data_IF_360088198002
#
_entry.id   IF_360088198002
#
_cell.length_a   1.000
_cell.length_b   1.000
_cell.length_c   1.000
_cell.angle_alpha   90.00
_cell.angle_beta   90.00
_cell.angle_gamma   90.00
#
_symmetry.space_group_name_H-M   'P 1'
#
loop_
_entity.id
_entity.type
_entity.pdbx_description
1 polymer ?
#
# COMPACT_ATOMS: atom_id res chain seq x y z
N UNK A 1 -49.48 49.02 -38.32
CA UNK A 1 -49.71 48.20 -38.73
C UNK A 1 -48.40 47.15 -38.15
N UNK A 2 -47.99 46.19 -37.48
CA UNK A 2 -46.54 45.66 -36.57
C UNK A 2 -46.95 45.19 -36.10
N UNK A 3 -47.25 43.56 -36.58
CA UNK A 3 -47.18 42.00 -36.04
C UNK A 3 -46.02 41.80 -35.30
N UNK A 4 -46.47 40.68 -34.52
CA UNK A 4 -45.54 40.42 -33.07
C UNK A 4 -44.41 39.37 -33.46
N UNK A 5 -43.49 39.24 -34.07
CA UNK A 5 -42.69 38.38 -34.07
C UNK A 5 -41.93 37.40 -32.56
N UNK A 6 -42.46 37.92 -31.94
CA UNK A 6 -41.10 37.60 -30.67
C UNK A 6 -41.71 36.46 -29.53
N UNK A 7 -42.63 36.00 -30.06
CA UNK A 7 -43.39 34.27 -29.17
C UNK A 7 -42.58 33.48 -29.77
N UNK A 8 -42.12 32.95 -31.06
CA UNK A 8 -42.01 32.00 -31.45
C UNK A 8 -40.30 31.64 -31.34
N UNK A 9 -39.23 32.40 -31.16
CA UNK A 9 -38.05 32.06 -30.46
C UNK A 9 -37.65 31.76 -29.36
N UNK A 10 -39.01 32.14 -28.17
CA UNK A 10 -38.95 31.75 -26.92
C UNK A 10 -39.18 29.78 -26.52
N UNK A 11 -39.78 29.58 -27.30
CA UNK A 11 -40.04 27.72 -27.35
C UNK A 11 -39.03 26.84 -27.53
N UNK A 12 -38.36 27.70 -28.49
CA UNK A 12 -36.91 26.99 -29.54
C UNK A 12 -36.06 26.48 -28.31
N UNK A 13 -35.78 27.50 -27.27
CA UNK A 13 -34.51 28.10 -26.45
C UNK A 13 -34.74 26.96 -25.45
N UNK A 14 -36.01 26.43 -24.93
CA UNK A 14 -36.47 25.78 -23.78
C UNK A 14 -36.07 24.05 -24.13
N UNK A 15 -36.32 23.99 -25.31
CA UNK A 15 -36.39 22.67 -26.22
C UNK A 15 -35.07 22.08 -26.30
N UNK A 16 -34.23 23.19 -26.43
CA UNK A 16 -33.12 22.64 -26.88
C UNK A 16 -32.02 22.43 -25.16
N UNK A 17 -32.38 22.92 -24.11
CA UNK A 17 -31.96 22.69 -22.62
C UNK A 17 -32.11 21.41 -22.51
N UNK A 18 -33.24 20.94 -22.50
CA UNK A 18 -33.56 19.49 -22.07
C UNK A 18 -33.36 18.69 -22.64
N UNK A 19 -32.62 18.61 -23.93
CA UNK A 19 -32.03 17.31 -24.49
C UNK A 19 -30.59 16.94 -24.19
N UNK A 20 -30.02 18.21 -23.36
CA UNK A 20 -28.69 17.72 -22.97
C UNK A 20 -28.60 17.57 -21.74
N UNK A 21 -29.49 17.48 -21.18
CA UNK A 21 -29.68 17.02 -19.50
C UNK A 21 -29.74 15.26 -19.48
N UNK A 22 -30.13 14.75 -20.59
CA UNK A 22 -30.59 13.19 -20.67
C UNK A 22 -29.24 12.43 -21.36
N UNK A 23 -28.06 12.70 -21.45
CA UNK A 23 -26.97 12.16 -21.89
C UNK A 23 -26.23 11.32 -21.51
N UNK A 24 -25.99 11.63 -19.58
CA UNK A 24 -25.43 11.14 -18.98
C UNK A 24 -26.01 10.58 -17.73
N UNK A 25 -26.76 9.17 -17.95
CA UNK A 25 -27.07 8.10 -17.21
C UNK A 25 -26.68 7.01 -17.21
N UNK A 26 -25.83 6.47 -17.84
CA UNK A 26 -25.32 5.27 -18.03
C UNK A 26 -25.16 4.62 -16.62
N UNK A 27 -26.15 4.42 -16.01
CA UNK A 27 -26.04 3.38 -14.91
C UNK A 27 -25.81 1.61 -15.36
N UNK A 28 -23.84 1.98 -15.44
CA UNK A 28 -23.74 0.64 -15.11
C UNK A 28 -23.98 -0.26 -13.89
N UNK A 29 -25.06 -0.69 -13.84
CA UNK A 29 -25.35 -1.78 -12.46
C UNK A 29 -24.14 -2.79 -12.90
N UNK A 30 -22.85 -2.06 -12.78
CA UNK A 30 -21.95 -3.18 -12.70
C UNK A 30 -21.54 -3.14 -11.03
N UNK A 31 -21.70 -4.55 -10.08
CA UNK A 31 -21.23 -4.77 -8.85
C UNK A 31 -20.48 -3.96 -8.66
N UNK A 32 -19.84 -2.92 -8.46
CA UNK A 32 -18.43 -1.95 -8.13
C UNK A 32 -18.23 -2.30 -6.82
N UNK A 33 -17.72 -3.24 -6.46
CA UNK A 33 -16.76 -3.81 -5.21
C UNK A 33 -15.67 -2.21 -4.70
N UNK A 34 -15.59 -1.64 -5.74
CA UNK A 34 -14.57 -0.84 -5.71
C UNK A 34 -15.37 0.89 -4.66
N UNK A 35 -16.97 1.00 -5.20
CA UNK A 35 -17.75 2.48 -4.56
C UNK A 35 -18.35 1.45 -3.03
N UNK A 36 -18.41 0.01 -2.61
CA UNK A 36 -18.54 -0.19 -1.24
C UNK A 36 -17.54 0.11 -0.87
N UNK A 37 -15.97 -0.40 -1.18
CA UNK A 37 -14.79 -0.69 -0.78
C UNK A 37 -14.38 1.23 -0.05
N UNK A 38 -14.54 2.50 -1.05
CA UNK A 38 -14.41 4.04 -1.05
C UNK A 38 -15.83 4.09 0.21
N UNK A 39 -16.26 3.68 0.27
CA UNK A 39 -17.55 4.13 1.24
C UNK A 39 -17.13 3.75 3.09
N UNK A 40 -16.93 2.39 3.19
CA UNK A 40 -16.25 1.68 3.89
C UNK A 40 -14.86 2.58 4.13
N UNK A 41 -13.95 2.33 3.81
CA UNK A 41 -12.91 3.19 3.89
C UNK A 41 -13.15 4.69 4.70
N UNK A 42 -14.07 5.76 3.76
CA UNK A 42 -13.89 6.93 4.25
C UNK A 42 -14.75 6.94 5.71
N UNK A 43 -15.26 5.81 6.83
CA UNK A 43 -16.10 6.14 7.75
C UNK A 43 -15.16 5.36 8.40
N UNK A 44 -13.48 4.80 8.43
CA UNK A 44 -12.43 5.06 8.98
C UNK A 44 -11.29 6.05 9.35
N UNK A 45 -11.77 7.28 8.46
CA UNK A 45 -10.67 8.85 8.64
C UNK A 45 -11.75 9.47 9.85
N UNK A 46 -11.71 8.89 11.21
CA UNK A 46 -11.93 9.90 12.48
C UNK A 46 -10.39 10.34 12.59
N UNK A 47 -9.73 11.12 12.62
CA UNK A 47 -8.84 11.94 12.57
C UNK A 47 -8.75 11.92 14.28
N UNK A 48 -8.19 10.88 15.03
CA UNK A 48 -7.88 11.37 16.65
C UNK A 48 -6.45 11.58 16.46
N UNK A 49 -5.95 12.25 17.10
CA UNK A 49 -4.82 13.19 17.22
C UNK A 49 -4.17 11.78 19.02
N UNK A 50 -2.90 11.39 17.87
CA UNK A 50 -2.44 10.14 19.15
C UNK A 50 -2.00 9.00 18.03
N UNK A 51 -1.28 8.25 18.39
CA UNK A 51 -0.75 6.68 18.24
C UNK A 51 -2.15 5.78 18.13
N UNK A 52 -2.98 6.20 17.02
CA UNK A 52 -3.95 5.45 16.87
C UNK A 52 -4.01 4.12 16.15
N UNK A 53 -3.91 3.13 16.85
CA UNK A 53 -4.08 1.87 16.35
C UNK A 53 -5.46 1.04 15.30
N UNK A 54 -5.15 0.81 14.28
CA UNK A 54 -6.67 -0.14 13.96
C UNK A 54 -7.13 -0.68 14.82
N UNK A 55 -8.75 -0.73 15.61
CA UNK A 55 -8.98 -1.92 16.35
C UNK A 55 -9.63 -3.17 15.70
N UNK A 56 -9.35 -4.25 16.50
CA UNK A 56 -10.14 -5.09 15.93
C UNK A 56 -11.14 -5.48 14.81
N UNK A 57 -12.23 -4.49 15.51
CA UNK A 57 -13.60 -4.14 14.92
C UNK A 57 -13.78 -3.79 14.01
N UNK A 58 -12.89 -2.65 13.77
CA UNK A 58 -12.08 -1.78 12.39
C UNK A 58 -12.36 -3.15 11.31
N UNK A 59 -10.95 -3.94 11.79
CA UNK A 59 -10.25 -5.04 10.96
C UNK A 59 -11.66 -6.27 10.38
N UNK A 60 -12.34 -6.36 11.51
CA UNK A 60 -13.10 -7.28 11.22
C UNK A 60 -14.60 -7.30 10.23
N UNK A 61 -14.77 -5.73 10.07
CA UNK A 61 -15.61 -4.90 9.25
C UNK A 61 -15.52 -5.05 8.00
N UNK A 62 -14.19 -5.35 7.23
CA UNK A 62 -13.39 -5.54 6.42
C UNK A 62 -13.19 -7.27 5.82
N UNK A 63 -13.96 -7.47 5.11
CA UNK A 63 -14.37 -9.43 4.05
C UNK A 63 -13.46 -9.73 3.84
N UNK A 64 -12.37 -8.60 3.04
CA UNK A 64 -11.11 -8.22 2.10
C UNK A 64 -9.84 -9.05 3.13
N UNK A 65 -8.68 -9.43 1.96
CA UNK A 65 -7.43 -9.31 2.55
C UNK A 65 -7.12 -7.91 3.01
N UNK A 66 -6.48 -7.44 4.13
CA UNK A 66 -6.20 -6.13 4.71
C UNK A 66 -5.09 -5.86 5.22
N UNK A 67 -4.40 -4.91 5.91
CA UNK A 67 -3.25 -4.32 6.64
C UNK A 67 -3.49 -2.98 7.55
N UNK A 68 -2.63 -3.12 8.24
CA UNK A 68 -2.42 -1.81 8.93
C UNK A 68 -1.01 -1.79 8.67
N UNK A 69 -1.01 -0.02 8.07
CA UNK A 69 0.05 0.56 7.86
C UNK A 69 0.55 2.05 8.90
N UNK A 70 1.76 2.44 9.08
CA UNK A 70 1.93 3.50 10.18
C UNK A 70 3.30 3.43 9.50
N UNK A 71 4.15 5.17 9.71
CA UNK A 71 5.23 5.52 9.40
C UNK A 71 6.07 6.27 10.45
N UNK A 72 6.65 5.79 10.90
CA UNK A 72 7.51 6.29 12.41
C UNK A 72 6.68 6.32 13.43
N UNK A 73 6.01 5.39 13.82
CA UNK A 73 5.18 4.98 15.11
C UNK A 73 4.12 6.02 14.93
N UNK A 74 4.05 6.69 13.89
CA UNK A 74 2.32 7.42 13.86
C UNK A 74 1.27 6.59 13.61
N UNK A 75 0.30 7.46 13.20
CA UNK A 75 -1.41 7.06 13.30
C UNK A 75 -1.19 5.41 11.98
N UNK A 76 -1.79 4.45 12.77
CA UNK A 76 -1.80 3.37 12.05
C UNK A 76 -3.34 3.61 10.82
N UNK A 77 -2.99 3.59 9.99
CA UNK A 77 -4.28 3.32 8.27
C UNK A 77 -4.39 2.41 8.10
N UNK A 78 -5.66 1.77 7.62
CA UNK A 78 -6.21 0.10 6.93
C UNK A 78 -5.76 0.41 5.48
N UNK A 79 -4.86 -0.56 5.06
CA UNK A 79 -5.20 -1.17 3.72
C UNK A 79 -6.08 -2.05 3.21
N UNK A 80 -6.29 -1.92 2.20
CA UNK A 80 -7.04 -3.21 1.39
C UNK A 80 -6.52 -3.89 0.29
N UNK A 81 -6.55 -4.61 0.16
CA UNK A 81 -5.90 -5.49 -0.76
C UNK A 81 -6.47 -5.55 -2.31
N UNK A 82 -6.12 -4.39 -3.28
CA UNK A 82 -7.08 -4.11 -4.81
C UNK A 82 -6.73 -5.10 -5.80
N UNK A 83 -5.24 -5.57 -5.76
CA UNK A 83 -5.14 -6.44 -7.24
C UNK A 83 -4.11 -7.72 -6.35
N UNK A 84 -4.24 -8.75 -6.77
CA UNK A 84 -2.76 -9.39 -6.77
C UNK A 84 -2.68 -9.99 -8.15
N UNK A 85 -1.33 -9.43 -8.53
CA UNK A 85 -1.11 -9.72 -9.88
C UNK A 85 0.64 -10.75 -9.77
N UNK A 86 1.15 -11.57 -10.35
CA UNK A 86 2.15 -12.13 -10.58
C UNK A 86 3.06 -12.38 -8.60
N UNK A 87 2.49 -12.35 -8.08
CA UNK A 87 2.93 -12.19 -6.46
C UNK A 87 3.31 -10.74 -6.01
N UNK A 88 2.83 -10.30 -6.85
CA UNK A 88 2.66 -8.45 -6.35
C UNK A 88 1.25 -7.87 -5.70
N UNK A 89 1.42 -8.07 -4.57
CA UNK A 89 -0.02 -7.50 -3.76
C UNK A 89 -0.14 -5.94 -3.77
N UNK A 90 -0.74 -5.40 -4.32
CA UNK A 90 -1.55 -4.03 -4.48
C UNK A 90 -2.03 -3.68 -3.12
N UNK A 91 -1.98 -3.08 -2.03
CA UNK A 91 -3.05 -2.84 -1.08
C UNK A 91 -3.16 -1.01 -0.97
N UNK A 92 -4.19 -0.34 -0.95
CA UNK A 92 -4.61 0.45 -0.83
C UNK A 92 -5.81 1.40 0.15
N UNK A 93 -5.51 2.28 0.40
CA UNK A 93 -6.76 3.19 1.18
C UNK A 93 -7.49 4.19 0.85
N UNK A 94 -8.37 4.45 1.54
CA UNK A 94 -9.21 5.67 1.48
C UNK A 94 -8.40 7.18 1.11
N UNK A 95 -6.95 7.16 2.15
CA UNK A 95 -5.93 8.10 2.17
C UNK A 95 -4.95 8.39 0.81
N UNK A 96 -5.40 8.04 -0.03
CA UNK A 96 -4.80 7.49 -1.60
C UNK A 96 -3.30 7.29 -1.41
N UNK A 97 -3.08 6.42 -0.13
CA UNK A 97 -1.48 5.47 0.27
C UNK A 97 -2.02 4.22 -0.69
N UNK A 98 -0.94 4.04 -1.27
CA UNK A 98 -0.50 2.81 -2.07
C UNK A 98 0.47 1.91 -1.72
N UNK A 99 0.68 0.84 -1.31
CA UNK A 99 1.91 -0.54 -1.40
C UNK A 99 1.92 -1.07 -1.95
N UNK A 100 2.95 -1.40 -2.81
CA UNK A 100 3.22 -2.55 -3.41
C UNK A 100 4.05 -3.66 -2.70
N UNK A 101 3.50 -4.77 -1.93
CA UNK A 101 4.42 -5.64 -1.58
C UNK A 101 4.65 -6.87 -2.37
N UNK A 102 5.96 -7.81 -2.43
CA UNK A 102 6.61 -8.81 -2.98
C UNK A 102 6.83 -9.70 -1.68
N UNK A 103 6.47 -10.95 -1.35
CA UNK A 103 7.08 -11.68 -0.05
C UNK A 103 6.78 -10.60 0.79
N UNK A 104 6.14 -10.04 1.10
CA UNK A 104 6.23 -9.30 2.21
C UNK A 104 7.52 -8.04 2.05
N UNK A 105 7.95 -7.64 1.37
CA UNK A 105 9.01 -6.87 0.37
C UNK A 105 8.21 -5.72 0.20
N UNK A 106 8.13 -4.16 0.58
CA UNK A 106 7.77 -3.27 0.15
C UNK A 106 8.63 -2.79 -1.28
N UNK A 107 8.02 -2.87 -2.46
CA UNK A 107 8.65 -2.81 -4.05
C UNK A 107 8.30 -1.94 -4.77
N UNK A 108 6.96 -1.12 -4.14
CA UNK A 108 6.40 0.46 -4.39
C UNK A 108 5.88 1.22 -3.18
N UNK A 109 5.68 2.38 -3.72
CA UNK A 109 4.53 3.51 -2.56
C UNK A 109 4.07 4.29 -3.26
N UNK A 110 3.07 4.79 -3.03
CA UNK A 110 2.32 5.98 -3.25
C UNK A 110 1.60 6.75 -2.26
N UNK A 111 2.26 7.94 -2.44
CA UNK A 111 1.58 8.75 -1.09
C UNK A 111 2.37 8.68 0.05
N UNK A 112 3.73 8.36 0.23
CA UNK A 112 4.21 8.36 1.57
C UNK A 112 5.42 9.90 1.90
N UNK A 113 5.22 11.12 0.63
CA UNK A 113 5.93 11.90 0.56
C UNK A 113 6.81 12.00 0.02
N UNK A 114 7.82 10.94 -0.50
CA UNK A 114 9.11 10.55 -1.16
C UNK A 114 8.86 9.06 -1.45
N UNK A 115 8.22 8.87 -2.61
CA UNK A 115 7.98 7.49 -2.46
C UNK A 115 8.80 6.46 -3.65
N UNK A 116 9.10 5.22 -3.42
CA UNK A 116 9.79 3.68 -3.66
C UNK A 116 9.23 4.02 -4.45
N UNK A 117 9.32 4.70 -6.90
CA UNK A 117 9.05 4.37 -7.43
C UNK A 117 9.17 3.13 -8.13
N UNK A 118 10.76 2.53 -8.25
CA UNK A 118 10.82 1.42 -8.57
C UNK A 118 11.83 0.48 -8.09
N UNK A 119 11.56 -0.44 -7.93
CA UNK A 119 12.64 -1.80 -7.23
C UNK A 119 13.22 -2.52 -8.22
N UNK A 120 14.06 -2.98 -8.68
CA UNK A 120 14.49 -4.02 -9.16
C UNK A 120 15.73 -4.87 -8.75
N UNK A 121 16.04 -6.03 -8.79
CA UNK A 121 17.15 -6.65 -8.72
C UNK A 121 18.34 -6.36 -9.60
N UNK A 122 19.25 -6.57 -8.94
CA UNK A 122 20.60 -6.32 -10.42
C UNK A 122 20.99 -7.64 -11.06
N UNK A 123 20.93 -7.63 -12.16
CA UNK A 123 21.01 -8.07 -13.15
C UNK A 123 20.09 -9.55 -13.46
N UNK A 124 18.81 -8.51 -13.33
CA UNK A 124 17.47 -9.54 -13.24
C UNK A 124 17.39 -11.04 -12.81
N UNK A 125 18.07 -11.05 -11.30
CA UNK A 125 18.14 -12.10 -10.45
C UNK A 125 17.07 -12.35 -9.60
N UNK A 126 16.16 -13.07 -9.39
CA UNK A 126 15.24 -13.32 -8.85
C UNK A 126 16.18 -13.32 -7.07
N UNK A 127 15.13 -11.63 -6.45
CA UNK A 127 15.81 -11.54 -4.37
C UNK A 127 15.24 -13.10 -4.29
N UNK A 128 15.59 -13.19 -2.70
CA UNK A 128 15.21 -14.16 -1.78
C UNK A 128 13.83 -13.09 -1.06
N UNK A 129 13.26 -13.80 -0.82
CA UNK A 129 11.97 -13.67 -0.27
C UNK A 129 12.59 -13.34 1.28
N UNK A 130 12.30 -12.57 2.19
CA UNK A 130 12.29 -12.54 3.57
C UNK A 130 12.44 -13.65 4.60
N UNK A 131 11.49 -14.87 4.17
CA UNK A 131 11.46 -16.25 5.03
C UNK A 131 12.67 -17.31 4.16
N UNK A 132 13.22 -17.03 3.35
CA UNK A 132 14.21 -17.63 2.85
C UNK A 132 15.64 -17.49 4.21
N UNK A 133 16.09 -16.46 5.14
CA UNK A 133 16.56 -16.12 5.55
C UNK A 133 16.66 -17.38 7.15
N UNK A 134 15.32 -17.64 7.17
CA UNK A 134 15.11 -18.89 8.19
C UNK A 134 15.80 -19.87 8.35
N UNK A 135 15.94 -20.31 6.95
CA UNK A 135 16.66 -21.60 6.48
C UNK A 135 18.04 -21.27 6.51
N UNK A 136 18.82 -20.30 6.09
CA UNK A 136 19.83 -19.58 6.04
C UNK A 136 20.03 -18.64 5.50
N UNK A 137 21.39 -17.23 6.37
CA UNK A 137 21.32 -16.32 5.55
C UNK A 137 21.97 -16.34 4.12
N UNK A 138 21.31 -14.92 3.40
CA UNK A 138 21.72 -14.31 2.22
C UNK A 138 21.99 -13.22 1.69
N UNK A 139 22.70 -13.15 0.86
CA UNK A 139 22.96 -11.47 0.16
C UNK A 139 22.38 -11.59 -1.07
N UNK A 140 22.07 -10.27 -0.89
CA UNK A 140 21.11 -9.69 -2.07
C UNK A 140 21.77 -8.04 -2.60
N UNK A 141 21.34 -7.75 -4.20
CA UNK A 141 21.72 -6.93 -4.40
C UNK A 141 20.53 -5.98 -5.09
N UNK A 142 20.09 -5.19 -5.17
CA UNK A 142 18.69 -4.40 -5.90
C UNK A 142 18.93 -3.28 -6.39
N UNK A 143 18.16 -2.53 -6.97
CA UNK A 143 18.29 -1.41 -7.63
C UNK A 143 16.87 -0.41 -7.35
N UNK A 144 16.93 0.74 -6.39
CA UNK A 144 16.10 1.61 -6.01
C UNK A 144 16.09 2.89 -6.43
N UNK A 145 14.50 3.37 -7.11
CA UNK A 145 14.52 4.34 -7.85
C UNK A 145 13.47 5.10 -6.79
N UNK A 146 14.09 6.89 -6.79
CA UNK A 146 12.89 7.92 -5.76
C UNK A 146 12.73 8.46 -6.73
N UNK A 147 11.75 8.71 -7.34
CA UNK A 147 11.94 10.20 -8.34
C UNK A 147 11.66 11.46 -8.16
N UNK A 148 10.65 11.48 -7.26
CA UNK A 148 10.30 12.49 -6.32
C UNK A 148 12.23 13.47 -5.78
N UNK A 149 12.99 12.04 -5.48
CA UNK A 149 14.42 12.91 -4.96
C UNK A 149 15.25 13.09 -5.96
N UNK A 150 15.04 12.81 -7.50
CA UNK A 150 15.28 12.86 -8.34
C UNK A 150 17.04 11.76 -8.36
N UNK A 151 16.58 10.56 -7.56
CA UNK A 151 17.61 9.68 -7.79
C UNK A 151 16.69 7.93 -8.16
N UNK A 152 18.09 7.26 -8.67
CA UNK A 152 17.47 6.71 -9.83
C UNK A 152 18.82 5.34 -9.64
N UNK A 153 18.54 4.11 -9.63
CA UNK A 153 19.30 3.19 -10.06
C UNK A 153 20.34 3.41 -8.81
N UNK A 154 19.89 3.58 -7.53
CA UNK A 154 20.09 3.15 -6.48
C UNK A 154 20.88 2.26 -5.72
N UNK A 155 22.57 1.82 -6.17
CA UNK A 155 22.59 0.09 -5.64
C UNK A 155 22.45 0.02 -4.26
N UNK A 156 21.83 -1.20 -3.44
CA UNK A 156 21.68 -1.56 -2.04
C UNK A 156 22.37 -2.76 -2.54
N UNK A 157 23.14 -3.15 -1.52
CA UNK A 157 23.81 -4.53 -1.09
C UNK A 157 23.56 -4.86 0.45
N UNK A 158 22.52 -6.22 0.02
CA UNK A 158 22.00 -5.73 1.43
C UNK A 158 22.39 -7.48 1.97
N UNK A 159 22.43 -7.66 3.38
CA UNK A 159 22.66 -9.81 3.65
C UNK A 159 21.30 -9.27 4.68
N UNK A 160 20.69 -11.01 4.82
CA UNK A 160 19.75 -11.29 5.55
C UNK A 160 19.71 -12.07 6.59
N UNK A 161 19.63 -12.20 7.34
CA UNK A 161 19.71 -13.51 8.58
C UNK A 161 18.63 -13.51 10.00
N UNK A 162 18.21 -14.65 9.85
CA UNK A 162 17.25 -14.64 10.97
C UNK A 162 18.02 -14.38 12.06
N UNK A 163 17.08 -13.34 12.86
CA UNK A 163 17.10 -12.98 14.28
C UNK A 163 16.68 -14.21 15.74
N UNK A 164 16.08 -14.83 15.29
CA UNK A 164 15.21 -15.69 16.10
C UNK A 164 13.59 -15.60 16.46
N UNK A 165 13.24 -16.72 17.22
CA UNK A 165 11.80 -16.61 17.41
C UNK A 165 11.38 -15.67 18.49
N UNK A 166 10.46 -15.06 17.67
CA UNK A 166 9.50 -13.52 18.43
C UNK A 166 8.18 -13.82 18.39
N UNK A 167 7.22 -13.98 19.39
CA UNK A 167 5.94 -13.78 19.47
C UNK A 167 5.73 -12.25 19.70
N UNK A 168 4.49 -11.66 18.34
CA UNK A 168 4.10 -10.64 18.23
C UNK A 168 2.80 -10.20 18.12
N UNK A 169 1.94 -9.15 18.23
CA UNK A 169 0.57 -9.02 18.90
C UNK A 169 -0.21 -8.04 17.53
N UNK A 170 -1.38 -8.57 17.21
CA UNK A 170 -1.97 -8.12 16.00
C UNK A 170 -3.20 -8.61 16.55
N UNK A 171 -3.95 -6.67 16.42
CA UNK A 171 -5.06 -7.27 16.53
C UNK A 171 -5.26 -7.79 17.86
N UNK A 172 -4.14 -7.70 19.21
CA UNK A 172 -4.48 -7.92 20.27
C UNK A 172 -4.47 -9.77 20.42
N UNK A 173 -4.08 -10.67 19.13
CA UNK A 173 -3.54 -11.84 19.10
C UNK A 173 -1.86 -11.91 19.23
N UNK A 174 -1.71 -13.02 19.83
CA UNK A 174 -0.31 -13.44 19.84
C UNK A 174 -0.39 -14.43 18.66
N UNK A 175 1.07 -14.01 17.83
CA UNK A 175 1.72 -15.07 16.71
C UNK A 175 2.72 -15.40 17.50
N UNK A 176 3.16 -16.29 16.84
CA UNK A 176 4.46 -16.97 16.42
C UNK A 176 5.33 -16.98 15.35
N UNK A 177 6.21 -16.38 15.60
CA UNK A 177 6.79 -15.69 14.57
C UNK A 177 8.53 -15.83 14.42
N UNK A 178 8.77 -15.67 13.53
CA UNK A 178 10.77 -15.74 13.07
C UNK A 178 11.16 -14.02 12.80
N UNK A 179 11.72 -13.87 13.52
CA UNK A 179 12.28 -12.27 13.10
C UNK A 179 13.43 -12.66 12.32
N UNK A 180 13.44 -11.82 11.04
CA UNK A 180 14.06 -11.63 10.23
C UNK A 180 15.13 -10.44 10.06
N UNK A 181 15.87 -9.92 10.02
CA UNK A 181 16.58 -8.83 9.78
C UNK A 181 17.83 -8.87 8.68
N UNK A 182 17.31 -7.99 7.99
CA UNK A 182 17.98 -7.33 7.00
C UNK A 182 18.93 -6.15 6.65
N UNK A 183 20.35 -6.03 6.79
CA UNK A 183 21.13 -4.75 6.78
C UNK A 183 21.32 -4.69 5.22
N UNK A 184 21.26 -2.87 4.94
CA UNK A 184 21.02 -2.79 3.18
C UNK A 184 22.06 -1.69 3.91
N UNK A 185 23.01 -1.34 2.42
CA UNK A 185 23.78 -0.44 2.20
C UNK A 185 23.75 0.09 0.40
N UNK A 186 23.74 1.73 0.88
CA UNK A 186 24.41 2.37 -0.39
C UNK A 186 25.62 3.21 -0.07
N UNK A 187 25.88 3.29 -1.29
CA UNK A 187 27.35 4.05 -1.12
C UNK A 187 26.93 5.74 -1.89
N UNK A 188 26.33 5.76 -2.58
CA UNK A 188 25.91 6.85 -3.04
C UNK A 188 24.08 7.02 -3.70
N UNK A 189 23.41 7.78 -2.45
CA UNK A 189 23.61 8.37 -1.69
C UNK A 189 23.92 7.66 -0.41
N UNK A 190 24.96 8.24 0.64
CA UNK A 190 25.47 7.34 1.62
C UNK A 190 24.18 6.89 2.96
N UNK A 191 23.73 5.58 2.62
CA UNK A 191 22.55 5.03 3.01
C UNK A 191 22.81 3.93 3.97
N UNK A 192 22.23 3.84 5.43
CA UNK A 192 22.26 2.41 5.88
C UNK A 192 21.33 2.24 6.57
N UNK A 193 20.50 1.06 6.61
CA UNK A 193 19.66 0.97 7.50
C UNK A 193 19.08 -0.72 7.93
N UNK A 194 18.47 -0.99 8.65
CA UNK A 194 18.09 -2.54 8.46
C UNK A 194 16.48 -2.46 8.78
N UNK A 195 15.77 -3.89 7.73
CA UNK A 195 14.91 -3.78 7.58
C UNK A 195 14.88 -4.98 8.58
N UNK A 196 13.10 -5.16 8.86
CA UNK A 196 12.76 -6.47 10.04
C UNK A 196 11.68 -7.07 9.22
N UNK A 197 11.76 -8.16 9.52
CA UNK A 197 10.32 -8.78 8.73
C UNK A 197 10.28 -9.75 10.14
N UNK A 198 8.74 -10.13 10.58
CA UNK A 198 8.04 -11.37 10.88
C UNK A 198 7.46 -12.23 10.27
N UNK A 199 8.32 -13.16 10.10
CA UNK A 199 7.72 -14.47 8.93
C UNK A 199 6.94 -15.61 9.92
N UNK A 200 6.00 -16.11 9.15
CA UNK A 200 5.35 -17.63 9.93
C UNK A 200 6.40 -18.24 9.57
N UNK A 201 6.71 -19.43 10.36
CA UNK A 201 7.88 -20.12 9.94
C UNK A 201 6.94 -21.42 8.98
N UNK A 202 5.89 -21.60 8.94
CA UNK A 202 4.98 -22.57 8.22
C UNK A 202 4.65 -22.67 7.07
N UNK A 203 4.60 -21.41 6.53
CA UNK A 203 4.06 -20.53 5.51
C UNK A 203 4.61 -19.60 4.77
N UNK A 204 5.77 -19.41 5.22
CA UNK A 204 6.41 -18.22 5.16
C UNK A 204 5.88 -16.87 4.70
N UNK A 205 4.05 -16.47 5.44
CA UNK A 205 3.75 -15.46 5.50
C UNK A 205 4.64 -14.06 6.71
N UNK A 206 4.39 -13.22 5.99
CA UNK A 206 5.61 -11.73 6.46
C UNK A 206 4.34 -11.17 7.67
N UNK A 207 3.94 -11.68 8.73
CA UNK A 207 2.85 -10.53 9.47
C UNK A 207 3.22 -9.49 9.78
N UNK A 208 4.29 -9.20 10.20
CA UNK A 208 4.69 -7.45 10.14
C UNK A 208 6.03 -7.18 9.83
N UNK A 209 6.09 -6.29 8.98
CA UNK A 209 7.42 -5.45 8.59
C UNK A 209 7.61 -4.37 9.00
N UNK A 210 8.88 -4.25 9.31
CA UNK A 210 9.17 -2.85 9.33
C UNK A 210 10.86 -2.69 8.38
N UNK A 211 10.25 -1.15 7.27
CA UNK A 211 11.10 -1.38 6.29
C UNK A 211 11.18 0.24 5.81
N UNK A 212 12.62 0.49 5.77
CA UNK A 212 12.73 1.76 4.58
C UNK A 212 12.63 1.67 3.09
N UNK A 213 12.12 2.94 3.16
CA UNK A 213 11.29 3.14 1.60
C UNK A 213 12.25 3.63 0.73
N UNK A 214 13.03 4.86 1.47
CA UNK A 214 13.79 5.94 1.00
C UNK A 214 14.53 6.48 1.91
N UNK A 215 15.41 7.19 1.24
CA UNK A 215 16.88 7.33 2.37
C UNK A 215 16.45 9.02 3.14
N UNK A 216 15.20 9.32 2.70
CA UNK A 216 15.03 10.81 3.42
C UNK A 216 13.48 10.72 4.27
N UNK A 217 13.14 9.14 4.04
CA UNK A 217 11.79 9.12 4.86
C UNK A 217 12.31 8.32 6.01
N UNK A 218 11.11 8.33 6.71
CA UNK A 218 11.09 7.36 8.00
C UNK A 218 10.91 5.75 7.66
N UNK A 219 10.74 4.93 8.70
CA UNK A 219 10.11 3.40 9.07
C UNK A 219 9.29 3.50 8.83
N UNK A 220 8.58 2.26 7.69
CA UNK A 220 7.11 1.79 7.41
C UNK A 220 7.28 0.62 7.80
N UNK A 221 6.19 0.55 9.16
CA UNK A 221 5.25 -0.67 9.75
C UNK A 221 4.31 -0.91 8.68
N UNK A 222 4.01 -2.14 8.57
CA UNK A 222 2.79 -2.55 8.09
C UNK A 222 2.73 -3.95 9.33
N UNK A 223 1.45 -4.70 8.92
CA UNK A 223 0.79 -5.34 9.51
C UNK A 223 -0.37 -6.16 8.98
N UNK A 224 -0.24 -7.25 8.90
CA UNK A 224 -1.30 -8.46 8.20
C UNK A 224 -2.54 -8.20 9.06
N UNK A 225 -3.91 -7.88 8.81
CA UNK A 225 -5.46 -8.34 9.29
C UNK A 225 -5.48 -9.23 9.15
N UNK A 226 -5.85 -9.60 7.66
CA UNK A 226 -6.29 -10.46 7.03
C UNK A 226 -5.68 -11.07 5.86
N UNK A 227 -5.09 -11.97 5.43
CA UNK A 227 -4.14 -12.73 4.33
C UNK A 227 -4.75 -12.85 3.96
N UNK A 228 -4.18 -12.56 2.12
CA UNK A 228 -4.51 -12.85 1.04
C UNK A 228 -5.55 -14.15 0.64
N UNK A 229 -5.96 -14.92 0.01
CA UNK A 229 -6.79 -15.90 0.13
C UNK A 229 -5.74 -16.89 -0.57
#
# INVERSE_FOLDING_TARGET
MTAPVSRALKGLAAAAAALLAAGCNSSHSGNNNYTQFYQIARQSLSASFGNVRVSRNEAAAIPYASMGYSQDGGNQIMLVLGTDSGGELLWTSAAHVVIVTRDGRIVRTVGLGHDLSAFNARNNAALPAPAAAIKAPFTSTRLEDFSELGLYGIQLSCSARLAGRQSIKILGQAISTMRVDESCRAATPEWVFTDSFWVDSDNGLVWRSRQHVNPKGGMVETEIFRPPG
#
